data_IF_222870461289
#
_entry.id   IF_222870461289
#
_cell.length_a   1.000
_cell.length_b   1.000
_cell.length_c   1.000
_cell.angle_alpha   90.00
_cell.angle_beta   90.00
_cell.angle_gamma   90.00
#
_symmetry.space_group_name_H-M   'P 1'
#
loop_
_entity.id
_entity.type
_entity.pdbx_description
1 polymer ?
#
# COMPACT_ATOMS: atom_id res chain seq x y z
N UNK A 1 25.18 -6.39 51.96
CA UNK A 1 23.45 -7.08 51.98
C UNK A 1 22.94 -5.41 51.06
N UNK A 2 23.34 -4.31 50.95
CA UNK A 2 22.44 -3.06 50.60
C UNK A 2 23.12 -2.76 49.10
N UNK A 3 23.71 -3.43 48.34
CA UNK A 3 24.10 -3.47 46.70
C UNK A 3 23.34 -4.42 45.91
N UNK A 4 23.07 -6.05 46.36
CA UNK A 4 22.51 -7.00 46.29
C UNK A 4 20.82 -6.60 46.35
N UNK A 5 20.52 -5.99 47.52
CA UNK A 5 18.73 -5.38 47.24
C UNK A 5 18.37 -4.40 46.45
N UNK A 6 19.87 -3.75 46.75
CA UNK A 6 19.42 -2.22 45.14
C UNK A 6 19.61 -2.81 44.21
N UNK A 7 20.36 -3.87 43.39
CA UNK A 7 20.15 -4.73 42.29
C UNK A 7 19.14 -5.15 41.76
N UNK A 8 18.69 -6.10 43.16
CA UNK A 8 16.76 -6.69 43.11
C UNK A 8 15.90 -5.45 42.88
N UNK A 9 15.92 -4.56 43.56
CA UNK A 9 15.16 -3.41 43.11
C UNK A 9 14.99 -2.72 41.88
N UNK A 10 16.22 -2.56 41.28
CA UNK A 10 16.54 -2.46 40.11
C UNK A 10 15.74 -3.36 38.74
N UNK A 11 16.20 -4.59 39.22
CA UNK A 11 16.04 -5.55 38.44
C UNK A 11 14.33 -5.79 38.52
N UNK A 12 13.59 -5.88 39.76
CA UNK A 12 12.20 -5.90 39.21
C UNK A 12 11.78 -4.57 39.29
N UNK A 13 11.59 -3.69 39.36
CA UNK A 13 11.16 -1.78 38.62
C UNK A 13 11.72 -2.38 37.09
N UNK A 14 12.47 -3.23 36.80
CA UNK A 14 12.44 -2.82 35.08
C UNK A 14 11.74 -3.75 34.65
N UNK A 15 11.17 -5.09 35.15
CA UNK A 15 10.01 -6.07 34.58
C UNK A 15 8.65 -5.70 34.53
N UNK A 16 8.20 -4.59 35.17
CA UNK A 16 6.53 -4.17 35.53
C UNK A 16 5.96 -3.16 34.57
N UNK A 17 7.06 -3.16 32.84
CA UNK A 17 6.64 -2.11 32.03
C UNK A 17 5.88 -3.02 30.82
N UNK A 18 5.56 -4.09 30.65
CA UNK A 18 5.72 -4.92 29.58
C UNK A 18 3.82 -5.78 29.58
N UNK A 19 2.87 -4.49 29.49
CA UNK A 19 1.56 -5.33 29.69
C UNK A 19 0.83 -3.79 28.77
N UNK A 20 0.81 -3.33 27.37
CA UNK A 20 -0.08 -2.70 26.82
C UNK A 20 -0.59 -3.76 26.11
N UNK A 21 -1.72 -4.12 25.91
CA UNK A 21 -2.78 -5.06 24.66
C UNK A 21 -3.28 -4.39 24.26
N UNK A 22 -3.05 -3.57 22.94
CA UNK A 22 -3.57 -2.78 21.84
C UNK A 22 -4.27 -3.94 21.13
N UNK A 23 -5.81 -4.07 21.42
CA UNK A 23 -7.02 -4.47 20.89
C UNK A 23 -7.79 -3.05 20.46
N UNK A 24 -8.09 -3.44 18.65
CA UNK A 24 -9.16 -1.88 18.43
C UNK A 24 -10.63 -3.25 18.42
N UNK A 25 -11.31 -2.25 19.23
CA UNK A 25 -12.69 -3.01 19.01
C UNK A 25 -13.65 -2.63 18.38
N UNK A 26 -14.58 -2.66 17.76
CA UNK A 26 -15.50 -1.72 17.27
C UNK A 26 -17.11 -2.31 17.76
N UNK A 27 -17.41 -1.34 18.25
CA UNK A 27 -19.16 -1.26 18.16
C UNK A 27 -20.17 -0.16 17.80
N UNK A 28 -22.02 -0.38 17.89
CA UNK A 28 -22.58 0.33 17.17
C UNK A 28 -23.30 1.01 18.78
N UNK A 29 -23.48 2.61 18.70
CA UNK A 29 -24.21 3.22 20.09
C UNK A 29 -25.96 2.90 19.84
N UNK A 30 -26.36 3.26 20.62
CA UNK A 30 -27.85 2.76 20.72
C UNK A 30 -28.64 4.19 19.29
N UNK A 31 -28.31 4.83 18.82
CA UNK A 31 -28.05 6.38 17.81
C UNK A 31 -27.50 5.72 16.39
N UNK A 32 -27.20 4.47 16.56
CA UNK A 32 -26.64 3.77 15.41
C UNK A 32 -25.16 4.14 14.66
N UNK A 33 -24.49 5.26 15.70
CA UNK A 33 -23.37 5.70 15.09
C UNK A 33 -21.81 4.68 16.20
N UNK A 34 -21.12 4.41 15.20
CA UNK A 34 -20.18 3.24 14.80
C UNK A 34 -18.93 4.41 15.22
N UNK A 35 -18.27 3.24 16.73
CA UNK A 35 -17.21 3.94 16.94
C UNK A 35 -16.30 2.15 17.26
N UNK A 36 -14.64 3.24 17.08
CA UNK A 36 -13.71 2.52 17.03
C UNK A 36 -12.75 2.68 18.51
N UNK A 37 -12.49 2.19 19.27
CA UNK A 37 -11.55 2.20 20.97
C UNK A 37 -10.81 1.59 20.63
N UNK A 38 -9.71 1.40 21.65
CA UNK A 38 -8.27 0.80 22.29
C UNK A 38 -9.15 0.26 23.74
N UNK A 39 -10.02 0.19 24.20
CA UNK A 39 -11.09 -0.30 25.63
C UNK A 39 -11.87 -0.88 25.67
N UNK A 40 -12.35 -1.72 25.73
CA UNK A 40 -13.59 -2.86 25.45
C UNK A 40 -14.86 -1.98 26.77
N UNK A 41 -15.54 -1.84 25.61
CA UNK A 41 -17.17 -1.27 26.23
C UNK A 41 -17.68 -2.27 27.45
N UNK A 42 -17.74 -2.02 28.91
CA UNK A 42 -17.88 -2.00 30.02
C UNK A 42 -18.77 -2.84 29.79
N UNK A 43 -20.50 -2.90 28.59
CA UNK A 43 -21.10 -3.67 29.04
C UNK A 43 -21.87 -4.26 27.12
N UNK A 44 -20.96 -4.28 26.63
CA UNK A 44 -21.65 -5.03 25.19
C UNK A 44 -20.62 -6.02 24.58
N UNK A 45 -21.11 -7.67 24.22
CA UNK A 45 -21.22 -8.20 23.49
C UNK A 45 -20.45 -7.97 21.56
N UNK A 46 -19.20 -7.99 22.18
CA UNK A 46 -18.25 -7.40 20.64
C UNK A 46 -18.39 -8.57 19.99
N UNK A 47 -19.21 -8.90 18.81
CA UNK A 47 -18.93 -9.42 17.60
C UNK A 47 -17.91 -9.42 16.53
N UNK A 48 -17.28 -10.52 16.75
CA UNK A 48 -16.00 -10.07 15.29
C UNK A 48 -16.44 -10.15 14.50
N UNK A 49 -16.22 -9.04 13.38
CA UNK A 49 -16.76 -9.09 12.43
C UNK A 49 -15.69 -9.35 11.39
N UNK A 50 -15.69 -10.78 10.77
CA UNK A 50 -14.42 -10.79 10.33
C UNK A 50 -15.28 -10.01 8.62
N UNK A 51 -14.01 -9.00 8.57
CA UNK A 51 -13.70 -8.32 7.06
C UNK A 51 -12.92 -9.41 6.77
N UNK A 52 -13.92 -10.11 5.52
CA UNK A 52 -13.37 -10.50 4.10
C UNK A 52 -12.76 -9.20 3.58
N UNK A 53 -11.07 -8.49 3.41
CA UNK A 53 -10.48 -8.01 2.79
C UNK A 53 -9.98 -8.26 1.36
N UNK A 54 -11.29 -7.75 0.50
CA UNK A 54 -10.97 -7.64 -1.36
C UNK A 54 -9.74 -6.53 -1.01
N UNK A 55 -8.56 -7.02 -1.01
CA UNK A 55 -7.31 -6.28 -0.88
C UNK A 55 -6.93 -6.82 -2.00
N UNK A 56 -6.57 -6.31 -3.64
CA UNK A 56 -6.10 -6.83 -4.73
C UNK A 56 -4.74 -7.17 -4.46
N UNK A 57 -4.08 -8.57 -4.87
CA UNK A 57 -2.91 -8.60 -4.90
C UNK A 57 -2.20 -7.67 -5.46
N UNK A 58 -1.08 -7.14 -4.76
CA UNK A 58 -0.17 -6.20 -5.52
C UNK A 58 0.60 -7.01 -6.61
N UNK A 59 0.18 -6.32 -7.86
CA UNK A 59 0.96 -7.41 -9.36
C UNK A 59 2.52 -7.22 -9.43
N UNK A 60 3.10 -7.67 -9.20
CA UNK A 60 4.25 -7.53 -9.42
C UNK A 60 4.61 -6.90 -10.81
N UNK A 61 5.38 -5.91 -9.82
CA UNK A 61 5.31 -5.09 -11.20
C UNK A 61 6.69 -4.42 -12.24
N UNK A 62 7.83 -5.76 -11.61
CA UNK A 62 9.08 -5.90 -11.64
C UNK A 62 9.69 -6.89 -13.16
N UNK A 63 8.82 -7.62 -12.96
CA UNK A 63 9.31 -8.27 -14.30
C UNK A 63 8.70 -7.74 -15.62
N UNK A 64 7.75 -6.61 -15.50
CA UNK A 64 7.60 -5.73 -17.16
C UNK A 64 8.69 -4.79 -17.27
N UNK A 65 9.16 -4.27 -16.01
CA UNK A 65 10.32 -3.16 -16.61
C UNK A 65 11.72 -4.00 -16.68
N UNK A 66 11.86 -4.96 -15.81
CA UNK A 66 13.05 -6.08 -16.59
C UNK A 66 12.92 -6.46 -17.87
N UNK A 67 12.07 -7.21 -18.14
CA UNK A 67 11.45 -7.87 -19.90
C UNK A 67 11.70 -6.08 -20.43
N UNK A 68 11.39 -5.07 -20.60
CA UNK A 68 11.75 -4.12 -21.97
C UNK A 68 12.93 -3.70 -21.55
N UNK A 69 13.98 -3.71 -20.51
CA UNK A 69 15.02 -3.18 -20.90
C UNK A 69 15.58 -2.06 -20.94
N UNK A 70 14.80 -1.67 -20.13
CA UNK A 70 14.37 0.15 -20.05
C UNK A 70 14.12 0.36 -18.59
N UNK A 71 15.16 0.68 -17.93
CA UNK A 71 15.16 0.63 -16.22
C UNK A 71 15.13 1.82 -16.28
N UNK A 72 15.91 2.73 -17.26
CA UNK A 72 16.27 4.33 -17.28
C UNK A 72 15.34 5.14 -17.63
N UNK A 73 14.26 4.48 -18.35
CA UNK A 73 13.49 5.28 -18.95
C UNK A 73 11.79 5.12 -19.05
N UNK A 74 10.75 6.29 -18.81
CA UNK A 74 9.55 5.80 -19.07
C UNK A 74 8.68 5.43 -20.06
N UNK A 75 8.19 3.88 -20.15
CA UNK A 75 7.64 3.66 -21.19
C UNK A 75 6.43 3.85 -20.92
N UNK A 76 5.85 4.69 -22.81
CA UNK A 76 4.33 5.45 -22.42
C UNK A 76 3.71 4.36 -23.85
N UNK A 77 2.76 3.72 -23.37
CA UNK A 77 1.89 3.23 -24.30
C UNK A 77 0.54 4.83 -24.63
N UNK A 78 0.42 4.59 -26.14
CA UNK A 78 -0.51 5.83 -26.53
C UNK A 78 -1.24 5.05 -27.78
N UNK A 79 -1.75 5.95 -28.47
CA UNK A 79 -2.36 6.17 -29.79
C UNK A 79 -2.06 7.19 -30.29
N UNK A 80 -2.12 7.20 -31.70
CA UNK A 80 -1.95 8.20 -32.83
C UNK A 80 -2.87 9.30 -32.80
N UNK A 81 -4.39 9.12 -32.20
CA UNK A 81 -5.34 10.01 -31.95
C UNK A 81 -5.89 10.46 -30.48
N UNK A 82 -4.88 9.85 -29.82
CA UNK A 82 -5.30 10.56 -28.47
C UNK A 82 -4.52 11.73 -28.45
N UNK A 83 -5.49 12.31 -27.52
CA UNK A 83 -5.22 13.90 -27.41
C UNK A 83 -4.37 14.21 -25.97
N UNK A 84 -4.91 13.47 -24.88
CA UNK A 84 -4.10 13.66 -23.85
C UNK A 84 -2.81 12.66 -23.76
N UNK A 85 -2.50 11.90 -24.50
CA UNK A 85 -1.55 11.28 -24.69
C UNK A 85 -0.09 12.14 -25.69
N UNK A 86 -0.13 13.36 -25.95
CA UNK A 86 0.02 14.43 -27.02
C UNK A 86 0.33 15.64 -25.99
N UNK A 87 -0.51 15.90 -24.46
CA UNK A 87 -0.23 16.16 -23.53
C UNK A 87 0.73 15.95 -22.54
N UNK A 88 0.63 14.36 -22.22
CA UNK A 88 1.79 13.66 -21.21
C UNK A 88 3.01 13.95 -22.33
N UNK A 89 3.16 13.63 -23.58
CA UNK A 89 4.48 13.53 -23.97
C UNK A 89 5.71 14.62 -24.07
N UNK A 90 4.22 15.77 -23.95
CA UNK A 90 4.97 17.25 -24.46
C UNK A 90 5.33 17.89 -22.32
N UNK A 91 4.67 17.01 -21.80
CA UNK A 91 5.22 16.90 -19.98
C UNK A 91 6.29 16.22 -19.73
N UNK A 92 6.24 14.91 -20.13
CA UNK A 92 7.83 14.82 -20.46
C UNK A 92 9.27 15.58 -20.90
N UNK A 93 8.85 16.03 -22.13
CA UNK A 93 9.86 16.78 -22.83
C UNK A 93 10.03 17.72 -22.13
N UNK A 94 8.85 18.67 -21.35
CA UNK A 94 9.22 20.04 -20.63
C UNK A 94 9.88 19.64 -19.45
N UNK A 95 10.01 18.62 -18.96
CA UNK A 95 10.27 18.66 -17.48
C UNK A 95 11.98 17.41 -17.95
N UNK A 96 12.06 17.63 -19.27
CA UNK A 96 13.29 16.57 -19.76
C UNK A 96 13.34 14.60 -18.73
N UNK A 97 12.13 14.11 -18.79
CA UNK A 97 11.72 13.05 -18.75
C UNK A 97 12.18 12.29 -19.81
N UNK A 98 13.04 11.12 -19.92
CA UNK A 98 13.53 10.33 -20.58
C UNK A 98 12.27 9.19 -20.84
N UNK A 99 11.71 9.65 -22.07
CA UNK A 99 10.77 8.27 -22.59
C UNK A 99 10.49 7.38 -24.04
N UNK A 100 10.39 6.64 -23.56
CA UNK A 100 9.14 5.72 -24.84
C UNK A 100 8.47 5.55 -25.29
N UNK A 101 7.72 5.79 -26.48
CA UNK A 101 6.32 5.58 -26.89
C UNK A 101 6.31 4.72 -27.77
N UNK A 102 5.44 3.62 -27.62
CA UNK A 102 4.73 3.04 -27.86
C UNK A 102 3.00 3.56 -28.34
N UNK A 103 2.81 2.88 -29.86
CA UNK A 103 1.28 3.16 -30.42
C UNK A 103 0.88 1.67 -30.29
N UNK A 104 -0.08 1.56 -29.39
CA UNK A 104 -1.09 0.22 -29.26
C UNK A 104 -1.72 -0.56 -30.66
N UNK A 105 -1.85 0.41 -31.53
CA UNK A 105 -2.39 -0.04 -33.21
C UNK A 105 -1.20 -0.50 -33.96
N UNK A 106 -0.58 0.24 -33.95
CA UNK A 106 1.22 0.45 -34.91
C UNK A 106 1.92 -0.69 -34.43
N UNK A 107 2.47 -0.53 -33.40
CA UNK A 107 3.25 -1.32 -32.97
C UNK A 107 3.25 -2.63 -32.51
N UNK A 108 3.86 -3.44 -33.02
CA UNK A 108 4.15 -5.12 -32.48
C UNK A 108 4.08 -4.93 -30.98
N UNK A 109 5.42 -4.09 -30.73
CA UNK A 109 6.03 -4.49 -29.29
C UNK A 109 4.57 -3.89 -28.02
N UNK A 110 3.97 -2.80 -28.56
CA UNK A 110 3.47 -1.67 -27.82
C UNK A 110 1.90 -2.71 -27.88
N UNK A 111 1.32 -3.18 -28.79
CA UNK A 111 0.47 -4.22 -28.79
C UNK A 111 0.55 -5.60 -27.83
N UNK A 112 1.68 -6.26 -28.03
CA UNK A 112 1.88 -7.15 -27.40
C UNK A 112 2.09 -6.80 -25.64
N UNK A 113 2.32 -5.72 -25.63
CA UNK A 113 2.93 -5.43 -23.70
C UNK A 113 1.48 -5.13 -23.24
N UNK A 114 0.93 -4.42 -24.00
CA UNK A 114 -0.53 -3.51 -23.88
C UNK A 114 -1.71 -5.08 -23.16
N UNK A 115 -1.77 -5.76 -23.83
CA UNK A 115 -2.76 -7.12 -23.94
C UNK A 115 -2.18 -7.91 -22.74
N UNK A 116 -0.53 -7.83 -22.35
CA UNK A 116 -0.12 -8.29 -21.32
C UNK A 116 -0.68 -7.12 -19.85
N UNK A 117 -0.45 -6.50 -20.07
CA UNK A 117 -1.29 -5.24 -18.83
C UNK A 117 -2.64 -5.33 -18.69
N UNK A 118 -3.15 -6.73 -19.17
CA UNK A 118 -4.42 -6.64 -19.38
C UNK A 118 -5.16 -5.18 -19.58
N UNK A 119 -4.26 -4.22 -20.59
CA UNK A 119 -5.33 -3.19 -21.03
C UNK A 119 -5.45 -3.50 -22.78
#
# INVERSE_FOLDING_TARGET
MNKLIRLVVLLGSLLIVFSVSAEIFKWTDEKGNVHFTDKPPANRKTEQLELKVNTYTAVEITPLLERLGRTDKVVIYTTSWCGICKKAKKYFRKHNIAYVAYDVEKSTIGKRDYKQLKG
#
